data_IF_904233057530
#
_entry.id   IF_904233057530
#
_cell.length_a   1.000
_cell.length_b   1.000
_cell.length_c   1.000
_cell.angle_alpha   90.00
_cell.angle_beta   90.00
_cell.angle_gamma   90.00
#
_symmetry.space_group_name_H-M   'P 1'
#
loop_
_entity.id
_entity.type
_entity.pdbx_description
1 polymer ?
#
# COMPACT_ATOMS: atom_id res chain seq x y z
N UNK A 1 -24.46 -2.15 -6.58
CA UNK A 1 -22.98 -3.15 -6.67
C UNK A 1 -22.30 -2.16 -7.96
N UNK A 2 -20.75 -1.72 -7.21
CA UNK A 2 -19.78 -1.63 -8.12
C UNK A 2 -19.59 -2.75 -8.94
N UNK A 3 -19.47 -2.18 -10.11
CA UNK A 3 -19.42 -3.59 -11.66
C UNK A 3 -18.46 -4.79 -10.98
N UNK A 4 -18.36 -5.97 -11.30
CA UNK A 4 -17.63 -6.53 -11.52
C UNK A 4 -16.33 -6.25 -11.51
N UNK A 5 -16.08 -6.03 -12.69
CA UNK A 5 -14.76 -5.60 -13.66
C UNK A 5 -14.10 -4.41 -13.13
N UNK A 6 -14.81 -3.46 -12.13
CA UNK A 6 -14.19 -2.58 -11.74
C UNK A 6 -13.32 -3.02 -10.49
N UNK A 7 -13.64 -4.33 -9.48
CA UNK A 7 -13.66 -4.79 -8.13
C UNK A 7 -12.12 -5.61 -9.30
N UNK A 8 -12.82 -6.36 -10.18
CA UNK A 8 -11.37 -7.47 -10.66
C UNK A 8 -10.36 -6.59 -11.28
N UNK A 9 -10.65 -4.96 -11.68
CA UNK A 9 -9.03 -4.01 -12.59
C UNK A 9 -8.11 -3.55 -11.29
N UNK A 10 -9.14 -3.41 -9.99
CA UNK A 10 -8.47 -2.78 -8.90
C UNK A 10 -7.77 -3.88 -8.03
N UNK A 11 -8.09 -4.92 -8.16
CA UNK A 11 -7.48 -6.04 -7.59
C UNK A 11 -6.13 -6.36 -8.39
N UNK A 12 -6.33 -6.55 -9.76
CA UNK A 12 -5.00 -6.70 -10.42
C UNK A 12 -4.21 -5.79 -10.54
N UNK A 13 -4.49 -4.06 -10.35
CA UNK A 13 -4.35 -3.09 -10.27
C UNK A 13 -2.99 -3.27 -8.49
N UNK A 14 -3.84 -3.40 -7.85
CA UNK A 14 -3.28 -3.13 -6.80
C UNK A 14 -1.97 -4.65 -6.40
N UNK A 15 -2.40 -5.94 -6.73
CA UNK A 15 -1.18 -6.87 -6.86
C UNK A 15 -0.35 -6.60 -8.45
N UNK A 16 -0.40 -5.88 -8.92
CA UNK A 16 0.61 -5.16 -10.19
C UNK A 16 1.40 -4.58 -9.63
N UNK A 17 0.93 -3.37 -8.86
CA UNK A 17 1.50 -2.06 -8.26
C UNK A 17 2.28 -2.90 -6.97
N UNK A 18 2.25 -3.98 -6.12
CA UNK A 18 2.54 -4.03 -4.94
C UNK A 18 3.63 -5.29 -5.71
N UNK A 19 4.04 -5.97 -7.05
CA UNK A 19 5.01 -6.22 -7.52
C UNK A 19 6.02 -5.37 -7.92
N UNK A 20 5.90 -4.43 -8.11
CA UNK A 20 6.79 -3.19 -8.81
C UNK A 20 7.93 -3.20 -8.19
N UNK A 21 7.99 -3.15 -6.91
CA UNK A 21 9.47 -3.32 -5.87
C UNK A 21 9.98 -4.44 -6.25
N UNK A 22 9.77 -6.00 -6.25
CA UNK A 22 10.00 -6.75 -6.31
C UNK A 22 10.74 -7.08 -8.17
N UNK A 23 9.89 -6.45 -8.72
CA UNK A 23 10.16 -6.91 -9.83
C UNK A 23 12.05 -5.81 -10.19
N UNK A 24 12.06 -4.92 -9.60
CA UNK A 24 12.77 -4.00 -9.86
C UNK A 24 14.46 -4.62 -9.17
N UNK A 25 14.36 -5.20 -8.29
CA UNK A 25 14.95 -5.64 -7.21
C UNK A 25 15.90 -7.42 -7.66
N UNK A 26 14.23 -8.40 -7.83
CA UNK A 26 14.88 -9.66 -7.80
C UNK A 26 14.04 -9.73 -9.38
N UNK A 27 14.92 -11.01 -9.54
CA UNK A 27 14.80 -11.68 -11.43
C UNK A 27 13.32 -12.22 -11.07
N UNK A 28 12.32 -11.54 -11.46
CA UNK A 28 11.13 -12.20 -11.49
C UNK A 28 11.04 -12.25 -13.32
N UNK A 29 10.51 -13.12 -13.44
CA UNK A 29 10.26 -13.88 -14.82
C UNK A 29 9.01 -13.18 -15.51
N UNK A 30 9.10 -13.05 -16.42
CA UNK A 30 7.97 -12.20 -17.33
C UNK A 30 6.91 -13.28 -17.42
N UNK A 31 7.16 -14.69 -17.57
CA UNK A 31 5.73 -15.18 -18.05
C UNK A 31 5.19 -15.88 -16.78
N UNK A 32 5.94 -15.74 -15.72
CA UNK A 32 4.86 -15.96 -14.49
C UNK A 32 4.18 -14.55 -13.96
N UNK A 33 4.94 -13.61 -14.24
CA UNK A 33 4.06 -12.35 -14.32
C UNK A 33 2.66 -11.92 -14.79
N UNK A 34 2.27 -13.11 -16.11
CA UNK A 34 0.90 -12.80 -16.89
C UNK A 34 -0.45 -13.28 -16.00
N UNK A 35 0.20 -14.14 -14.66
CA UNK A 35 -0.38 -14.63 -13.85
C UNK A 35 -0.93 -13.49 -12.80
N UNK A 36 -0.23 -12.69 -12.32
CA UNK A 36 -0.74 -11.23 -11.26
C UNK A 36 -1.68 -10.77 -11.68
N UNK A 37 -2.20 -10.49 -13.07
CA UNK A 37 -3.64 -10.08 -13.47
C UNK A 37 -4.61 -10.75 -12.97
N UNK A 38 -4.95 -11.63 -13.44
CA UNK A 38 -6.08 -12.67 -13.08
C UNK A 38 -6.09 -13.18 -11.66
N UNK A 39 -5.04 -13.59 -10.90
CA UNK A 39 -4.88 -13.24 -9.75
C UNK A 39 -5.33 -12.67 -8.75
N UNK A 40 -4.63 -11.15 -8.89
CA UNK A 40 -5.16 -9.82 -8.33
C UNK A 40 -6.75 -10.15 -8.32
N UNK A 41 -7.17 -9.96 -10.06
CA UNK A 41 -8.66 -9.30 -9.72
C UNK A 41 -9.72 -10.83 -9.34
N UNK A 42 -9.01 -12.29 -9.35
CA UNK A 42 -10.34 -12.83 -8.68
C UNK A 42 -9.79 -12.80 -7.33
N UNK A 43 -8.93 -12.76 -6.85
CA UNK A 43 -8.45 -11.77 -5.52
C UNK A 43 -9.39 -10.59 -4.91
N UNK A 44 -9.68 -9.74 -5.82
CA UNK A 44 -10.55 -8.24 -5.74
C UNK A 44 -11.78 -8.44 -5.66
N UNK A 45 -12.44 -9.81 -6.78
CA UNK A 45 -13.73 -10.36 -6.70
C UNK A 45 -14.00 -11.18 -5.79
N UNK A 46 -13.02 -11.67 -4.52
CA UNK A 46 -13.68 -12.89 -3.68
C UNK A 46 -14.80 -12.51 -2.86
N UNK A 47 -14.98 -11.34 -2.71
CA UNK A 47 -16.61 -10.85 -1.56
C UNK A 47 -17.89 -11.56 -2.84
N UNK A 48 -17.15 -11.02 -4.28
CA UNK A 48 -18.64 -11.43 -4.98
C UNK A 48 -18.72 -12.88 -4.99
N UNK A 49 -18.25 -13.38 -4.33
CA UNK A 49 -18.56 -14.82 -4.47
C UNK A 49 -19.87 -15.44 -4.08
N UNK A 50 -20.51 -14.81 -3.30
CA UNK A 50 -22.16 -15.02 -2.63
C UNK A 50 -22.62 -15.13 -3.64
N UNK A 51 -23.10 -14.55 -4.68
CA UNK A 51 -23.91 -14.58 -6.31
C UNK A 51 -23.70 -16.12 -6.92
N UNK A 52 -23.00 -16.79 -6.57
CA UNK A 52 -22.56 -18.13 -7.05
C UNK A 52 -22.24 -18.96 -6.14
N UNK A 53 -22.37 -19.26 -4.84
CA UNK A 53 -22.01 -20.08 -3.98
C UNK A 53 -23.23 -20.63 -3.67
N UNK A 54 -23.59 -21.93 -3.92
CA UNK A 54 -24.32 -22.77 -3.26
C UNK A 54 -24.55 -22.79 -1.55
N UNK A 55 -23.53 -22.57 -1.19
CA UNK A 55 -23.40 -23.08 0.37
C UNK A 55 -23.06 -21.84 1.06
N UNK A 56 -23.48 -21.35 2.13
CA UNK A 56 -23.39 -19.97 2.78
C UNK A 56 -23.19 -18.50 2.15
N UNK A 57 -24.36 -18.09 1.28
CA UNK A 57 -24.33 -17.28 0.58
C UNK A 57 -24.83 -16.37 1.45
N UNK A 58 -25.31 -15.99 2.47
CA UNK A 58 -26.14 -15.30 3.48
C UNK A 58 -24.72 -15.02 4.16
N UNK A 59 -24.02 -15.58 5.05
CA UNK A 59 -22.73 -15.37 5.90
C UNK A 59 -21.87 -14.69 4.58
N UNK A 60 -21.56 -14.78 3.90
CA UNK A 60 -20.79 -14.88 2.56
C UNK A 60 -21.24 -12.78 2.00
N UNK A 61 -21.93 -12.59 2.06
CA UNK A 61 -23.15 -11.59 1.51
C UNK A 61 -22.85 -10.69 3.21
N UNK A 62 -22.99 -11.49 4.82
CA UNK A 62 -22.97 -10.30 5.20
C UNK A 62 -21.42 -10.17 5.43
N UNK A 63 -20.51 -10.76 5.06
CA UNK A 63 -19.05 -10.40 5.51
C UNK A 63 -18.70 -9.42 3.82
N UNK A 64 -19.33 -9.70 2.85
CA UNK A 64 -19.40 -8.61 1.51
C UNK A 64 -19.95 -7.20 2.40
N UNK A 65 -20.61 -7.23 2.84
CA UNK A 65 -20.85 -6.11 3.33
C UNK A 65 -20.54 -5.38 4.86
N UNK A 66 -19.54 -5.85 4.80
CA UNK A 66 -18.69 -5.57 5.91
C UNK A 66 -17.28 -4.75 5.97
N UNK A 67 -16.14 -3.31 6.40
CA UNK A 67 -14.94 -3.12 6.02
C UNK A 67 -14.22 -3.77 5.94
N UNK A 68 -14.14 -5.33 6.43
CA UNK A 68 -13.53 -5.99 6.18
C UNK A 68 -12.87 -6.73 4.70
N UNK A 69 -14.14 -6.69 4.01
CA UNK A 69 -14.47 -6.69 2.34
C UNK A 69 -13.01 -5.76 1.55
N UNK A 70 -12.60 -5.08 2.43
CA UNK A 70 -11.80 -3.50 1.69
C UNK A 70 -10.26 -4.57 1.85
N UNK A 71 -10.38 -5.69 2.48
CA UNK A 71 -9.13 -6.47 2.50
C UNK A 71 -9.10 -7.24 0.84
N UNK A 72 -10.20 -7.16 -0.01
CA UNK A 72 -9.98 -7.75 -1.25
C UNK A 72 -10.47 -6.38 -2.67
N UNK A 73 -9.29 -5.41 -2.44
CA UNK A 73 -9.20 -4.68 -2.97
C UNK A 73 -10.04 -3.36 -3.16
N UNK A 74 -10.31 -3.31 -1.77
CA UNK A 74 -10.94 -2.20 -1.75
C UNK A 74 -12.49 -2.21 -1.90
N UNK A 75 -13.56 -3.61 -1.64
CA UNK A 75 -14.23 -3.80 -2.38
C UNK A 75 -15.96 -3.36 -1.35
N UNK A 76 -15.70 -3.05 -0.20
CA UNK A 76 -16.84 -2.07 0.24
C UNK A 76 -16.70 -1.08 0.31
N UNK A 77 -15.55 -0.29 0.18
CA UNK A 77 -15.46 1.35 -0.15
C UNK A 77 -16.19 1.39 -1.70
N UNK A 78 -15.77 0.42 -2.64
CA UNK A 78 -16.33 0.96 -3.82
C UNK A 78 -17.84 0.78 -4.15
N UNK A 79 -18.55 -0.09 -3.21
CA UNK A 79 -19.65 -0.55 -3.03
C UNK A 79 -20.41 0.62 -1.91
N UNK A 80 -19.96 1.50 -1.49
CA UNK A 80 -20.55 2.72 -0.62
C UNK A 80 -21.25 3.21 -1.70
N UNK A 81 -23.06 4.03 -1.29
CA UNK A 81 -23.76 4.44 -1.89
C UNK A 81 -22.98 5.77 -2.91
N UNK A 82 -22.21 6.51 -2.42
CA UNK A 82 -21.44 7.85 -2.78
C UNK A 82 -20.68 7.57 -4.18
N UNK A 83 -20.13 6.42 -3.96
CA UNK A 83 -19.07 5.69 -5.00
C UNK A 83 -19.66 5.50 -6.50
N UNK A 84 -20.64 4.31 -5.95
CA UNK A 84 -21.89 3.88 -6.46
C UNK A 84 -22.71 5.04 -7.56
N UNK A 85 -23.11 6.14 -7.13
CA UNK A 85 -23.34 7.33 -7.63
C UNK A 85 -22.59 7.69 -8.85
N UNK A 86 -21.39 7.05 -8.98
CA UNK A 86 -20.70 8.09 -9.75
C UNK A 86 -19.90 6.41 -10.64
N UNK A 87 -21.01 5.06 -10.55
CA UNK A 87 -20.68 4.54 -11.76
C UNK A 87 -19.71 4.32 -12.67
N UNK A 88 -19.99 5.03 -13.56
CA UNK A 88 -19.10 5.44 -14.91
C UNK A 88 -17.55 5.74 -14.60
N UNK A 89 -17.30 6.69 -13.61
CA UNK A 89 -16.19 7.30 -13.18
C UNK A 89 -15.12 6.18 -12.44
N UNK A 90 -16.04 5.28 -11.73
CA UNK A 90 -15.62 4.06 -10.87
C UNK A 90 -14.85 3.08 -12.05
N UNK A 91 -15.77 2.69 -13.20
CA UNK A 91 -15.26 2.00 -14.03
C UNK A 91 -14.16 2.73 -14.80
N UNK A 92 -14.34 3.92 -15.14
CA UNK A 92 -13.21 4.45 -16.07
C UNK A 92 -11.67 4.74 -14.85
N UNK A 93 -11.91 4.90 -13.64
CA UNK A 93 -11.04 5.21 -12.82
C UNK A 93 -10.21 3.53 -12.44
N UNK A 94 -11.17 2.51 -12.51
CA UNK A 94 -10.13 1.19 -12.08
C UNK A 94 -9.75 1.10 -13.61
N UNK A 95 -10.46 1.28 -14.90
CA UNK A 95 -9.29 1.04 -16.18
C UNK A 95 -7.61 1.89 -16.08
N UNK A 96 -7.83 3.32 -15.80
CA UNK A 96 -6.83 4.22 -15.55
C UNK A 96 -5.75 3.58 -14.39
N UNK A 97 -6.48 3.21 -13.70
CA UNK A 97 -5.43 2.30 -12.14
C UNK A 97 -4.64 0.86 -13.25
N UNK A 98 -5.51 0.22 -13.80
CA UNK A 98 -5.22 -0.56 -14.42
C UNK A 98 -4.04 -0.58 -15.53
N UNK A 99 -4.39 0.31 -15.95
CA UNK A 99 -3.47 0.82 -17.28
C UNK A 99 -1.77 1.31 -16.68
N UNK A 100 -2.11 2.31 -15.42
CA UNK A 100 -1.22 2.92 -14.83
C UNK A 100 -0.21 1.59 -14.43
N UNK A 101 -0.88 0.47 -13.24
CA UNK A 101 -0.14 -0.59 -13.06
C UNK A 101 0.58 -1.35 -13.78
N UNK A 102 0.00 -1.70 -14.95
CA UNK A 102 0.66 -2.39 -16.51
C UNK A 102 1.60 -1.51 -16.42
N UNK A 103 1.99 -0.21 -16.90
CA UNK A 103 2.85 0.79 -17.68
C UNK A 103 3.87 0.36 -16.44
N UNK A 104 3.60 0.86 -15.29
CA UNK A 104 4.25 0.57 -14.24
C UNK A 104 5.50 -0.80 -14.13
N UNK A 105 4.65 -1.98 -13.79
CA UNK A 105 5.29 -3.07 -13.76
C UNK A 105 6.30 -3.20 -15.36
N UNK A 106 5.51 -2.79 -16.33
CA UNK A 106 5.82 -2.94 -17.40
C UNK A 106 7.73 -2.13 -17.90
N UNK A 107 7.46 -1.30 -16.97
CA UNK A 107 8.68 0.01 -16.86
C UNK A 107 9.47 -0.77 -16.02
N UNK A 108 9.38 -1.07 -14.64
CA UNK A 108 10.01 -1.22 -13.85
C UNK A 108 11.07 -2.81 -14.48
N UNK A 109 10.31 -4.04 -14.91
CA UNK A 109 11.04 -4.91 -15.71
C UNK A 109 12.26 -3.97 -16.60
N UNK A 110 11.99 -2.88 -17.42
CA UNK A 110 13.03 -2.41 -18.34
C UNK A 110 14.04 -1.72 -17.96
N UNK A 111 13.57 -0.75 -16.46
CA UNK A 111 14.83 -0.71 -15.99
C UNK A 111 15.59 -1.36 -14.93
N UNK A 112 15.24 -2.44 -14.15
CA UNK A 112 16.03 -3.84 -14.59
C UNK A 112 16.71 -4.13 -15.45
N UNK A 113 16.31 -4.54 -16.38
CA UNK A 113 17.49 -4.97 -17.30
C UNK A 113 18.37 -4.12 -17.79
N UNK A 114 17.91 -2.61 -17.63
CA UNK A 114 19.19 -1.42 -17.66
C UNK A 114 20.73 -1.79 -16.69
N UNK A 115 20.04 -2.01 -15.82
CA UNK A 115 20.92 -2.34 -14.60
C UNK A 115 21.59 -1.24 -13.75
N UNK A 116 20.84 -0.35 -14.09
CA UNK A 116 20.90 0.98 -13.82
C UNK A 116 21.44 1.11 -12.39
N UNK A 117 22.52 1.51 -12.08
CA UNK A 117 23.57 1.37 -10.72
C UNK A 117 23.31 3.40 -10.40
N UNK A 118 23.17 3.32 -8.98
CA UNK A 118 23.44 5.40 -9.25
C UNK A 118 24.79 5.44 -8.36
N UNK A 119 25.84 6.34 -9.02
CA UNK A 119 27.09 6.66 -9.00
C UNK A 119 27.23 7.63 -8.75
N UNK A 120 25.93 8.82 -8.79
CA UNK A 120 26.57 10.05 -9.29
C UNK A 120 25.10 10.95 -7.89
N UNK A 121 25.58 12.01 -7.39
CA UNK A 121 24.87 12.38 -6.30
C UNK A 121 22.93 12.66 -6.70
N UNK A 122 22.99 13.06 -8.02
CA UNK A 122 21.51 13.47 -8.62
C UNK A 122 20.66 11.90 -9.08
N UNK A 123 22.12 11.10 -9.40
CA UNK A 123 21.44 9.93 -9.37
C UNK A 123 20.86 9.07 -8.13
N UNK A 124 21.34 9.14 -6.94
CA UNK A 124 21.01 8.95 -5.59
C UNK A 124 19.92 9.40 -5.33
N UNK A 125 19.68 11.09 -5.45
CA UNK A 125 18.32 11.72 -5.26
C UNK A 125 17.33 11.28 -5.87
N UNK A 126 17.42 10.80 -7.14
CA UNK A 126 16.26 10.18 -8.16
C UNK A 126 15.98 8.76 -7.67
N UNK A 127 16.86 7.63 -7.54
CA UNK A 127 16.65 6.91 -6.78
C UNK A 127 15.83 7.07 -5.38
N UNK A 128 16.56 7.85 -4.31
CA UNK A 128 15.65 8.47 -3.24
C UNK A 128 14.35 8.53 -3.66
N UNK A 129 13.64 9.46 -4.87
CA UNK A 129 12.46 10.20 -4.76
C UNK A 129 11.76 9.04 -5.06
N UNK A 130 12.46 8.26 -5.72
CA UNK A 130 11.35 7.15 -6.44
C UNK A 130 10.84 5.98 -5.80
N UNK A 131 12.22 5.85 -4.86
CA UNK A 131 11.88 4.48 -3.51
C UNK A 131 10.68 5.25 -2.72
N UNK A 132 10.65 6.47 -2.39
CA UNK A 132 10.19 7.53 -1.72
C UNK A 132 8.44 7.00 -2.04
N UNK A 133 8.64 7.44 -3.61
CA UNK A 133 7.57 7.52 -3.98
C UNK A 133 6.39 6.66 -3.94
N UNK A 134 7.44 5.35 -4.63
CA UNK A 134 6.51 3.97 -4.62
C UNK A 134 6.18 3.14 -3.09
N UNK A 135 7.15 3.56 -2.19
CA UNK A 135 6.75 3.20 -0.95
C UNK A 135 6.03 3.78 -0.03
N UNK A 136 6.07 4.93 -0.34
CA UNK A 136 4.69 6.21 -0.01
C UNK A 136 3.39 5.43 -0.35
N UNK A 137 3.41 4.99 -2.05
CA UNK A 137 2.20 5.21 -2.18
C UNK A 137 1.06 3.98 -1.76
N UNK A 138 2.56 2.83 -1.72
CA UNK A 138 1.77 1.11 -1.41
C UNK A 138 1.43 1.26 0.17
N UNK A 139 2.60 1.86 0.98
CA UNK A 139 2.08 1.80 2.13
C UNK A 139 1.05 2.61 2.62
N UNK A 140 0.53 3.53 2.09
CA UNK A 140 -0.35 4.77 2.50
C UNK A 140 -2.02 3.63 1.63
N UNK A 141 -1.72 2.89 0.61
CA UNK A 141 -2.77 1.86 0.40
C UNK A 141 -3.01 0.96 1.73
N UNK A 142 -1.96 0.31 2.11
CA UNK A 142 -1.83 0.14 3.18
C UNK A 142 -2.90 0.27 4.44
N UNK A 143 -2.07 1.95 4.47
CA UNK A 143 -3.06 2.58 6.14
C UNK A 143 -4.19 2.76 5.07
N UNK A 144 -4.55 2.82 4.04
CA UNK A 144 -5.90 2.91 4.09
C UNK A 144 -7.15 1.20 4.28
N UNK A 145 -6.66 0.87 4.10
CA UNK A 145 -6.76 -0.71 4.47
C UNK A 145 -6.82 -0.53 5.80
N UNK A 146 -6.17 -0.67 6.38
CA UNK A 146 -6.05 -0.43 7.63
C UNK A 146 -7.26 0.52 8.54
N UNK A 147 -7.21 1.40 7.88
CA UNK A 147 -8.38 2.55 8.85
C UNK A 147 -9.79 2.45 8.53
N UNK A 148 -9.60 2.13 6.97
CA UNK A 148 -11.09 1.37 6.68
C UNK A 148 -11.71 -0.22 7.72
N UNK A 149 -10.94 -1.34 7.86
CA UNK A 149 -11.25 -2.24 8.38
C UNK A 149 -11.91 -2.04 10.32
N UNK A 150 -11.37 -0.50 10.76
CA UNK A 150 -11.62 -0.21 11.68
C UNK A 150 -12.69 0.93 11.51
N UNK A 151 -13.35 0.91 10.33
CA UNK A 151 -14.49 2.09 10.61
C UNK A 151 -13.76 3.72 10.84
N UNK A 152 -12.50 4.39 10.45
CA UNK A 152 -11.67 4.99 10.75
C UNK A 152 -11.93 6.22 10.34
N UNK A 153 -12.39 5.92 8.78
CA UNK A 153 -12.71 7.54 8.19
C UNK A 153 -13.90 8.14 8.53
N UNK A 154 -14.80 7.79 9.13
CA UNK A 154 -15.88 9.13 10.17
C UNK A 154 -15.27 9.15 10.66
N UNK A 155 -14.02 8.87 11.50
CA UNK A 155 -13.65 9.13 12.63
C UNK A 155 -12.85 10.73 11.99
N UNK A 156 -11.60 10.24 11.30
CA UNK A 156 -11.00 11.29 10.23
C UNK A 156 -11.55 12.20 10.17
N UNK A 157 -13.03 12.10 9.35
CA UNK A 157 -13.33 12.99 8.42
C UNK A 157 -14.46 13.78 10.12
N UNK A 158 -14.61 13.34 11.17
CA UNK A 158 -14.96 14.04 12.37
C UNK A 158 -14.37 14.82 12.78
N UNK A 159 -12.62 15.11 12.80
CA UNK A 159 -11.74 15.68 13.00
C UNK A 159 -11.67 16.90 12.49
N UNK A 160 -12.34 17.37 11.46
CA UNK A 160 -12.63 18.46 10.53
C UNK A 160 -14.50 18.94 10.21
N UNK A 161 -14.88 18.16 11.26
CA UNK A 161 -16.75 19.12 11.19
C UNK A 161 -17.24 18.34 10.23
N UNK A 162 -16.93 17.15 9.25
CA UNK A 162 -17.27 16.86 8.42
C UNK A 162 -17.45 15.27 8.66
N UNK A 163 -18.74 14.90 7.66
CA UNK A 163 -19.01 13.44 7.87
C UNK A 163 -18.42 12.61 6.65
N UNK A 164 -17.93 13.22 5.87
CA UNK A 164 -17.70 12.41 4.23
C UNK A 164 -16.55 11.40 4.36
N UNK A 165 -17.19 10.07 3.87
CA UNK A 165 -15.74 9.28 3.66
C UNK A 165 -14.82 9.55 2.43
N UNK A 166 -15.08 10.41 1.72
CA UNK A 166 -14.03 10.88 0.58
C UNK A 166 -12.97 12.15 1.16
N UNK A 167 -14.00 12.31 2.66
CA UNK A 167 -12.98 13.55 3.19
C UNK A 167 -12.02 12.74 4.14
N UNK A 168 -12.51 11.94 4.82
CA UNK A 168 -11.58 10.97 5.10
C UNK A 168 -10.16 9.93 4.63
N UNK A 169 -11.11 9.59 3.53
CA UNK A 169 -9.73 9.34 2.69
C UNK A 169 -8.82 10.05 1.68
N UNK A 170 -9.25 11.52 1.54
CA UNK A 170 -8.15 12.44 1.15
C UNK A 170 -7.55 12.54 2.15
N UNK A 171 -7.67 12.76 3.70
CA UNK A 171 -6.99 13.17 4.21
C UNK A 171 -5.62 11.86 4.70
N UNK A 172 -6.51 11.26 4.84
CA UNK A 172 -5.61 9.59 4.83
C UNK A 172 -4.44 9.69 4.02
N UNK A 173 -4.57 9.72 2.61
CA UNK A 173 -3.90 9.99 1.22
C UNK A 173 -2.82 10.98 2.18
N UNK A 174 -3.27 12.48 1.86
CA UNK A 174 -2.30 13.37 2.58
C UNK A 174 -1.41 13.14 3.92
N UNK A 175 -1.66 12.59 4.46
CA UNK A 175 -1.52 12.07 5.85
C UNK A 175 -0.22 10.79 5.86
N UNK A 176 -0.63 10.26 4.74
CA UNK A 176 0.50 9.06 4.47
C UNK A 176 1.80 9.35 3.58
N UNK A 177 1.10 10.35 2.53
CA UNK A 177 2.66 10.78 1.67
C UNK A 177 3.20 11.74 2.62
N UNK A 178 3.01 12.75 3.52
CA UNK A 178 3.42 13.18 4.30
C UNK A 178 4.78 12.73 5.01
N UNK A 179 3.87 11.51 5.98
CA UNK A 179 4.53 10.51 6.46
C UNK A 179 5.70 10.10 6.13
N UNK A 180 5.10 9.30 4.68
CA UNK A 180 6.36 8.90 3.68
C UNK A 180 7.53 9.71 3.27
N UNK A 181 7.52 11.35 3.35
CA UNK A 181 8.61 12.14 3.35
C UNK A 181 9.42 12.20 4.41
N UNK A 182 8.99 12.03 5.73
CA UNK A 182 9.33 11.73 6.81
C UNK A 182 9.91 10.56 6.78
N UNK A 183 9.27 9.69 6.59
CA UNK A 183 9.62 8.30 7.20
C UNK A 183 11.14 8.06 6.20
N UNK A 184 11.51 8.65 5.01
CA UNK A 184 12.58 8.66 3.97
C UNK A 184 13.72 9.46 4.34
N UNK A 185 13.77 10.38 4.93
CA UNK A 185 14.67 11.63 5.50
C UNK A 185 14.79 10.52 7.05
N UNK A 186 14.51 10.02 7.79
CA UNK A 186 14.63 9.58 9.02
C UNK A 186 15.66 8.07 8.85
N UNK A 187 14.84 7.08 7.17
CA UNK A 187 16.06 6.05 6.88
C UNK A 187 17.66 6.66 6.05
N UNK A 188 17.07 7.48 5.44
CA UNK A 188 18.49 8.02 4.94
C UNK A 188 19.81 8.72 6.24
N UNK A 189 18.91 9.12 6.84
CA UNK A 189 19.79 9.99 8.15
C UNK A 189 20.29 8.54 9.10
N UNK A 190 19.50 7.93 9.82
CA UNK A 190 19.72 6.93 10.58
C UNK A 190 20.34 5.73 10.49
N UNK A 191 20.22 5.25 8.76
CA UNK A 191 20.59 4.08 8.41
C UNK A 191 22.06 4.32 7.54
N UNK A 192 23.14 3.37 7.78
CA UNK A 192 24.12 3.31 6.96
C UNK A 192 24.08 2.66 5.40
N UNK A 193 24.74 2.60 4.68
CA UNK A 193 24.20 2.16 3.53
C UNK A 193 23.71 1.19 3.24
N UNK A 194 24.91 -0.08 3.64
CA UNK A 194 24.46 -1.97 3.78
C UNK A 194 22.88 -2.12 4.77
N UNK A 195 22.72 -1.15 5.60
CA UNK A 195 21.23 -1.31 6.29
C UNK A 195 20.31 -0.88 5.49
N UNK A 196 20.12 0.12 4.57
CA UNK A 196 19.76 1.28 4.44
C UNK A 196 18.96 0.30 2.76
N UNK A 197 19.90 -0.65 2.04
CA UNK A 197 19.48 -1.24 1.18
C UNK A 197 18.83 -2.45 1.88
N UNK A 198 18.78 -3.50 2.99
CA UNK A 198 18.06 -4.76 3.40
C UNK A 198 17.24 -4.10 4.14
N UNK A 199 15.95 -4.87 3.39
CA UNK A 199 14.33 -4.16 4.10
C UNK A 199 14.23 -5.10 5.19
N UNK A 200 14.89 -5.80 5.88
CA UNK A 200 13.98 -6.43 7.05
C UNK A 200 14.66 -4.59 8.02
N UNK A 201 15.71 -4.52 7.78
CA UNK A 201 16.40 -3.12 9.19
C UNK A 201 15.54 -1.87 8.34
N UNK A 202 15.11 -1.63 6.90
CA UNK A 202 14.66 -0.69 6.77
C UNK A 202 12.78 -1.07 7.57
N UNK A 203 12.29 -2.06 7.57
CA UNK A 203 11.13 -2.26 7.73
C UNK A 203 11.12 -2.40 9.62
N UNK A 204 12.40 -2.41 10.43
CA UNK A 204 12.61 -2.43 11.81
C UNK A 204 12.40 -1.05 11.84
N UNK A 205 13.10 -0.29 11.34
CA UNK A 205 13.53 0.89 11.50
C UNK A 205 11.96 1.83 11.10
N UNK A 206 11.13 1.67 10.35
CA UNK A 206 9.95 2.20 9.69
C UNK A 206 8.95 1.55 10.87
N UNK A 207 8.86 0.30 11.26
CA UNK A 207 8.22 0.17 12.81
C UNK A 207 8.39 0.89 14.10
N UNK A 208 9.48 1.53 14.16
CA UNK A 208 9.73 2.34 15.37
C UNK A 208 9.42 3.45 15.18
N UNK A 209 9.29 4.05 13.83
CA UNK A 209 9.23 5.27 13.25
C UNK A 209 7.41 5.38 13.35
N UNK A 210 6.76 4.21 12.92
CA UNK A 210 4.72 4.14 13.41
C UNK A 210 5.14 3.80 14.64
N UNK A 211 5.52 3.56 15.49
CA UNK A 211 5.61 3.51 17.33
C UNK A 211 5.41 5.03 17.80
N UNK A 212 6.79 5.70 17.35
CA UNK A 212 7.10 7.03 17.61
C UNK A 212 6.28 8.40 17.14
N UNK A 213 5.90 8.18 15.65
CA UNK A 213 4.49 9.09 15.54
C UNK A 213 3.53 8.84 16.05
N UNK A 214 2.99 7.75 16.55
CA UNK A 214 2.10 7.28 17.27
C UNK A 214 1.51 7.90 18.59
N UNK A 215 3.17 7.79 19.26
CA UNK A 215 3.34 7.94 20.85
C UNK A 215 3.19 9.91 20.50
N UNK A 216 3.58 10.51 19.35
CA UNK A 216 3.49 12.02 19.40
C UNK A 216 2.09 12.45 19.06
N UNK A 217 1.61 11.87 17.44
CA UNK A 217 0.37 12.53 16.71
C UNK A 217 -0.78 12.12 17.67
N UNK A 218 -0.76 11.04 18.03
CA UNK A 218 -2.83 10.50 18.58
C UNK A 218 -2.37 11.17 19.99
N UNK A 219 -1.48 11.26 21.14
CA UNK A 219 -1.80 12.41 22.29
C UNK A 219 -1.92 13.77 21.91
N UNK A 220 -1.23 14.31 20.80
CA UNK A 220 -1.21 15.85 20.84
C UNK A 220 -2.61 16.06 19.77
N UNK A 221 -2.96 15.13 18.83
CA UNK A 221 -4.34 15.65 18.18
C UNK A 221 -5.41 15.17 18.66
N UNK A 222 -5.91 14.31 20.07
CA UNK A 222 -6.36 13.65 20.73
C UNK A 222 -6.58 15.47 21.64
N UNK A 223 -5.26 15.66 22.66
CA UNK A 223 -5.66 17.02 23.45
C UNK A 223 -6.34 17.82 22.90
N UNK A 224 -5.91 18.43 21.59
CA UNK A 224 -6.36 19.45 20.65
C UNK A 224 -8.21 19.13 20.63
N UNK A 225 -8.66 17.95 20.23
CA UNK A 225 -9.76 17.47 20.04
C UNK A 225 -10.68 17.45 21.10
N UNK A 226 -10.41 16.64 22.04
CA UNK A 226 -11.07 16.14 23.21
C UNK A 226 -11.47 17.08 24.10
N UNK A 227 -10.56 18.25 24.17
CA UNK A 227 -10.63 18.92 25.77
C UNK A 227 -10.45 18.19 26.76
N UNK A 228 -10.45 16.42 27.03
CA UNK A 228 -10.53 15.66 27.97
C UNK A 228 -9.43 15.65 28.36
N UNK A 229 -9.46 15.30 29.86
CA UNK A 229 -8.12 14.27 30.48
C UNK A 229 -7.82 13.40 29.70
N UNK A 230 -6.38 13.09 29.24
CA UNK A 230 -6.01 11.50 28.98
C UNK A 230 -6.92 10.42 29.23
N UNK A 231 -7.65 9.55 28.07
CA UNK A 231 -7.85 8.56 28.27
C UNK A 231 -7.36 7.81 26.52
N UNK A 232 -6.90 6.32 27.13
CA UNK A 232 -7.54 5.40 25.75
C UNK A 232 -6.16 5.51 24.56
N UNK A 233 -4.91 5.39 24.96
CA UNK A 233 -4.21 4.49 23.80
C UNK A 233 -4.80 3.82 22.32
N UNK A 234 -5.25 4.27 21.22
CA UNK A 234 -6.36 3.61 20.15
C UNK A 234 -4.98 2.53 19.69
N UNK A 235 -5.43 1.38 19.86
CA UNK A 235 -5.07 0.11 19.81
C UNK A 235 -4.71 0.16 18.16
N UNK A 236 -6.08 0.26 17.36
CA UNK A 236 -6.09 0.46 16.38
C UNK A 236 -5.41 1.41 15.46
N UNK A 237 -5.15 2.92 15.89
CA UNK A 237 -4.49 3.82 15.40
C UNK A 237 -2.79 3.37 15.60
N UNK A 238 -2.36 2.50 15.84
CA UNK A 238 -1.28 1.87 16.31
C UNK A 238 -0.89 0.87 15.67
N UNK A 239 -1.96 0.07 15.40
CA UNK A 239 -1.48 -1.59 14.06
C UNK A 239 -1.55 -0.55 12.88
N UNK A 240 -2.90 0.41 12.28
CA UNK A 240 -2.49 1.28 11.56
C UNK A 240 -1.28 1.83 10.98
N UNK A 241 -0.32 2.43 11.93
CA UNK A 241 0.85 2.85 11.80
C UNK A 241 2.13 2.19 11.53
N UNK A 242 1.82 0.84 12.60
CA UNK A 242 2.86 -0.11 12.28
C UNK A 242 2.72 -0.49 10.83
N UNK A 243 1.83 -1.05 10.65
CA UNK A 243 1.55 -1.61 9.15
C UNK A 243 1.99 -0.79 8.19
N UNK A 244 1.66 0.64 8.03
CA UNK A 244 2.70 1.57 7.66
C UNK A 244 3.64 1.57 7.66
N UNK A 245 5.01 2.07 8.23
CA UNK A 245 5.88 2.08 8.67
C UNK A 245 6.53 1.21 8.40
N UNK A 246 5.93 -0.45 8.33
CA UNK A 246 6.81 -1.44 7.86
C UNK A 246 6.50 -1.99 6.42
N UNK A 247 5.65 -1.77 6.16
CA UNK A 247 5.17 -1.83 4.74
C UNK A 247 5.93 -0.29 3.49
N UNK A 248 5.71 1.35 4.63
CA UNK A 248 7.03 1.57 3.53
C UNK A 248 8.35 1.49 4.01
N UNK A 249 9.17 0.62 4.95
CA UNK A 249 10.59 0.19 5.38
C UNK A 249 10.80 -1.18 4.48
N UNK A 250 9.82 -2.03 4.43
CA UNK A 250 10.61 -3.18 3.25
C UNK A 250 10.32 -2.17 1.99
N UNK A 251 9.50 -1.77 1.45
CA UNK A 251 8.82 -1.43 0.06
C UNK A 251 10.48 -0.35 -0.10
N UNK A 252 10.71 0.62 0.62
CA UNK A 252 11.94 1.49 0.31
C UNK A 252 12.98 0.22 0.55
N UNK A 253 13.77 -0.28 1.04
CA UNK A 253 14.67 -1.26 1.53
C UNK A 253 14.76 -1.85 -0.17
N UNK A 254 13.45 -2.78 -0.17
CA UNK A 254 13.58 -3.49 -2.07
C UNK A 254 13.67 -2.33 -2.96
N UNK A 255 12.97 -1.47 -2.85
CA UNK A 255 13.51 -0.31 -4.44
C UNK A 255 14.76 0.33 -4.08
N UNK A 256 15.63 0.96 -3.16
CA UNK A 256 16.94 1.08 -2.90
C UNK A 256 18.27 0.30 -3.39
N UNK A 257 17.78 -0.72 -2.86
CA UNK A 257 18.41 -1.77 -2.94
C UNK A 257 18.39 -2.66 -4.73
N UNK A 258 17.54 -2.42 -5.14
CA UNK A 258 17.49 -1.83 -6.64
C UNK A 258 18.45 -1.38 -7.83
N UNK A 259 18.95 -0.47 -6.77
CA UNK A 259 19.69 0.41 -8.04
C UNK A 259 21.34 0.29 -7.38
N UNK A 260 21.93 -0.30 -6.40
CA UNK A 260 22.60 -0.47 -5.16
C UNK A 260 23.87 -1.26 -6.51
N UNK A 261 25.33 -1.11 -6.19
CA UNK A 261 26.26 -1.86 -6.90
C UNK A 261 26.16 -3.15 -6.54
N UNK A 262 25.27 -3.27 -4.61
CA UNK A 262 25.55 -4.70 -4.15
C UNK A 262 24.26 -5.64 -4.59
N UNK A 263 23.47 -5.47 -5.61
CA UNK A 263 22.33 -6.07 -5.85
C UNK A 263 22.53 -6.63 -6.65
N UNK A 264 23.55 -7.12 -7.29
CA UNK A 264 23.27 -8.55 -8.15
C UNK A 264 23.58 -9.82 -7.39
N UNK A 265 22.48 -10.10 -6.36
CA UNK A 265 22.44 -11.64 -5.77
C UNK A 265 21.35 -12.75 -6.85
N UNK A 266 22.41 -13.14 -7.56
CA UNK A 266 22.11 -14.13 -8.52
C UNK A 266 21.31 -14.87 -7.70
N UNK A 267 20.38 -15.38 -7.73
CA UNK A 267 20.04 -16.58 -6.59
C UNK A 267 20.04 -17.83 -7.84
N UNK A 268 21.25 -18.44 -7.65
CA UNK A 268 21.75 -19.29 -8.33
C UNK A 268 20.55 -20.93 -8.07
N UNK A 269 19.68 -20.99 -8.61
CA UNK A 269 18.24 -21.82 -8.42
C UNK A 269 19.47 -23.05 -8.67
N UNK A 270 20.62 -23.78 -9.26
CA UNK A 270 21.10 -24.64 -9.79
C UNK A 270 21.94 -25.15 -8.58
N UNK A 271 22.37 -24.16 -7.54
CA UNK A 271 22.74 -24.46 -5.91
C UNK A 271 21.94 -24.91 -4.96
N UNK A 272 20.28 -25.19 -5.27
CA UNK A 272 19.20 -25.54 -4.54
C UNK A 272 18.68 -27.05 -5.52
N UNK A 273 19.33 -27.58 -5.98
CA UNK A 273 19.52 -28.73 -6.73
C UNK A 273 20.16 -29.93 -5.58
N UNK A 274 19.50 -30.73 -5.07
CA UNK A 274 19.88 -31.55 -4.23
C UNK A 274 20.82 -32.64 -5.19
#
# INVERSE_FOLDING_TARGET
>A
MAPAIAHFLLGATLLLTAAVPFVLRYDFDREHAIWLIPLGGLWGLAPDIHNIAPIAAESLYALHNTPWADLFGFHYTLDRPAVRARYDASVFGSITAFLIGVAGFWTAGRVRRAALVARRPVEHVLVTGVATVLASALATLALWVAVSVQDGFSLVAGLIGRSSVLVGALLTILAGCALGVVCSVLLEVTLSEPTRIDPVSTAGVGLLIGVGVWLIVVPVAFAVVSGVGIPLLHLGSLAALLVYGVFFGSVYGIVRGAFSSRAAVRIDIDSLRP
#
